data_IF_706467895997
#
_entry.id   IF_706467895997
#
_cell.length_a   1.000
_cell.length_b   1.000
_cell.length_c   1.000
_cell.angle_alpha   90.00
_cell.angle_beta   90.00
_cell.angle_gamma   90.00
#
_symmetry.space_group_name_H-M   'P 1'
#
loop_
_entity.id
_entity.type
_entity.pdbx_description
1 polymer ?
#
# COMPACT_ATOMS: atom_id res chain seq x y z
N UNK A 1 -22.33 -12.38 57.62
CA UNK A 1 -22.06 -11.30 56.59
C UNK A 1 -20.38 -11.23 56.68
N UNK A 2 -19.56 -10.73 57.64
CA UNK A 2 -18.58 -11.29 57.79
C UNK A 2 -17.70 -12.44 56.98
N UNK A 3 -17.94 -13.46 57.18
CA UNK A 3 -17.62 -14.55 56.82
C UNK A 3 -17.86 -14.84 55.08
N UNK A 4 -18.26 -14.68 54.67
CA UNK A 4 -18.99 -14.17 53.03
C UNK A 4 -17.94 -13.14 52.86
N UNK A 5 -18.07 -12.05 53.65
CA UNK A 5 -17.08 -11.04 53.11
C UNK A 5 -15.55 -11.35 53.11
N UNK A 6 -14.76 -12.34 53.96
CA UNK A 6 -13.92 -12.95 54.41
C UNK A 6 -13.54 -14.23 53.26
N UNK A 7 -14.47 -14.81 53.04
CA UNK A 7 -14.07 -15.71 51.94
C UNK A 7 -14.38 -14.84 50.45
N UNK A 8 -14.93 -13.66 49.68
CA UNK A 8 -14.68 -13.80 48.82
C UNK A 8 -13.69 -12.28 48.52
N UNK A 9 -12.72 -12.21 49.48
CA UNK A 9 -11.13 -11.83 50.02
C UNK A 9 -10.12 -12.62 49.45
N UNK A 10 -10.72 -13.81 50.30
CA UNK A 10 -9.77 -15.14 49.96
C UNK A 10 -9.68 -15.57 48.48
N UNK A 11 -10.68 -15.67 47.56
CA UNK A 11 -11.19 -16.27 45.82
C UNK A 11 -10.34 -14.82 45.34
N UNK A 12 -9.88 -13.90 45.95
CA UNK A 12 -9.77 -12.68 44.34
C UNK A 12 -7.81 -12.89 44.43
N UNK A 13 -6.91 -13.80 45.35
CA UNK A 13 -5.43 -13.50 44.95
C UNK A 13 -4.89 -14.84 44.33
N UNK A 14 -5.33 -15.12 42.81
CA UNK A 14 -4.42 -15.97 42.16
C UNK A 14 -3.15 -15.70 41.78
N UNK A 15 -1.89 -16.34 42.37
CA UNK A 15 -0.66 -16.03 42.09
C UNK A 15 -0.85 -16.30 40.55
N UNK A 16 -0.78 -15.15 39.75
CA UNK A 16 -0.44 -15.14 38.17
C UNK A 16 0.81 -14.88 38.33
N UNK A 17 2.08 -16.17 37.59
CA UNK A 17 3.67 -15.70 37.47
C UNK A 17 3.59 -14.70 36.49
N UNK A 18 4.18 -13.85 37.17
CA UNK A 18 4.85 -12.55 36.32
C UNK A 18 5.96 -12.86 35.69
N UNK A 19 6.42 -12.91 34.24
CA UNK A 19 7.71 -12.68 34.08
C UNK A 19 8.26 -10.95 33.50
N UNK A 20 9.41 -10.95 33.14
CA UNK A 20 10.35 -9.94 32.50
C UNK A 20 10.54 -10.11 31.39
N UNK A 21 10.49 -8.86 30.47
CA UNK A 21 10.24 -8.51 28.77
C UNK A 21 11.81 -7.84 29.17
N UNK A 22 12.87 -8.42 27.99
CA UNK A 22 13.96 -7.44 28.58
C UNK A 22 14.10 -6.67 26.79
N UNK A 23 14.64 -5.93 27.00
CA UNK A 23 15.46 -5.67 25.07
C UNK A 23 16.35 -4.69 24.79
N UNK A 24 16.66 -4.17 23.69
CA UNK A 24 17.71 -2.62 23.78
C UNK A 24 16.47 -2.27 22.55
N UNK A 25 16.70 -0.73 22.13
CA UNK A 25 16.06 0.24 20.75
C UNK A 25 17.62 0.37 20.66
N UNK A 26 17.63 0.48 19.20
CA UNK A 26 19.00 1.21 18.41
C UNK A 26 18.55 2.68 18.13
N UNK A 27 19.49 3.33 19.06
CA UNK A 27 19.01 5.18 18.84
C UNK A 27 18.96 5.03 17.07
N UNK A 28 17.75 6.29 17.16
CA UNK A 28 17.66 6.86 15.73
C UNK A 28 19.00 8.03 15.53
N UNK A 29 19.32 7.74 14.06
CA UNK A 29 20.75 8.34 13.62
C UNK A 29 20.34 10.23 13.97
N UNK A 30 19.26 10.54 13.97
CA UNK A 30 19.57 11.92 14.19
C UNK A 30 18.50 12.38 15.49
N UNK A 31 18.65 11.19 16.22
CA UNK A 31 18.03 11.25 17.40
C UNK A 31 18.81 12.43 18.72
N UNK A 32 17.59 13.37 19.28
CA UNK A 32 18.62 14.03 20.07
C UNK A 32 18.74 13.46 21.51
N UNK A 33 19.80 13.69 22.53
CA UNK A 33 20.31 12.94 23.59
C UNK A 33 19.00 12.44 24.66
N UNK A 34 18.07 13.17 24.49
CA UNK A 34 16.95 12.75 25.92
C UNK A 34 15.45 11.98 25.06
N UNK A 35 15.95 11.24 23.56
CA UNK A 35 14.86 10.77 22.81
C UNK A 35 14.58 9.09 23.56
N UNK A 36 15.10 8.89 25.06
CA UNK A 36 14.86 7.53 25.92
C UNK A 36 13.46 7.84 26.81
N UNK A 37 13.65 9.59 27.30
CA UNK A 37 13.02 10.47 27.74
C UNK A 37 11.60 10.27 27.05
N UNK A 38 11.63 10.75 26.35
CA UNK A 38 9.86 10.28 25.06
C UNK A 38 9.52 8.79 24.72
N UNK A 39 10.59 7.89 24.80
CA UNK A 39 10.30 6.96 24.66
C UNK A 39 9.56 5.57 25.63
N UNK A 40 8.43 5.31 24.96
CA UNK A 40 7.31 4.37 26.04
C UNK A 40 7.32 3.06 25.50
N UNK A 41 8.18 2.11 26.51
CA UNK A 41 7.69 0.28 25.36
C UNK A 41 6.03 0.50 25.88
N UNK A 42 5.34 0.42 25.07
CA UNK A 42 3.65 -0.54 25.09
C UNK A 42 3.75 -1.96 25.02
N UNK A 43 3.13 -2.75 26.03
CA UNK A 43 3.10 -4.18 25.81
C UNK A 43 1.57 -4.09 25.76
N UNK A 44 1.39 -4.72 24.53
CA UNK A 44 -0.79 -5.25 24.32
C UNK A 44 -1.49 -4.05 24.24
N UNK A 45 -1.32 -3.19 23.56
CA UNK A 45 -1.90 -1.79 24.25
C UNK A 45 -1.66 -0.64 24.95
N UNK A 46 -0.72 -1.00 25.52
CA UNK A 46 -0.36 -0.48 27.02
C UNK A 46 -0.97 -0.78 28.40
N UNK A 47 -1.53 -1.90 28.10
CA UNK A 47 -1.49 -2.65 29.57
C UNK A 47 -0.72 -2.93 30.30
N UNK A 48 0.51 -3.06 29.82
CA UNK A 48 2.18 -3.09 30.74
C UNK A 48 2.81 -1.72 29.59
N UNK A 49 3.30 -1.16 30.64
CA UNK A 49 4.39 0.11 30.09
C UNK A 49 5.67 -0.01 30.53
N UNK A 50 6.93 -0.03 29.53
CA UNK A 50 8.22 0.15 30.27
C UNK A 50 8.93 1.41 29.99
N UNK A 51 9.95 1.36 30.13
CA UNK A 51 10.59 2.71 30.28
C UNK A 51 12.00 2.47 29.44
N UNK A 52 12.77 3.59 28.85
CA UNK A 52 13.48 3.27 27.90
C UNK A 52 15.10 3.52 28.71
N UNK A 53 16.02 3.34 29.23
CA UNK A 53 17.13 3.74 29.42
C UNK A 53 17.82 4.54 28.88
N UNK A 54 18.77 5.54 29.48
CA UNK A 54 19.71 6.45 28.34
C UNK A 54 20.50 5.13 28.16
N UNK A 55 20.98 4.09 27.67
CA UNK A 55 21.63 3.34 27.03
C UNK A 55 21.15 2.57 26.36
N UNK A 56 19.84 2.96 26.05
CA UNK A 56 18.88 2.04 25.01
C UNK A 56 18.52 0.76 25.21
N UNK A 57 18.40 0.00 26.79
CA UNK A 57 17.79 -1.05 26.88
C UNK A 57 16.44 -0.38 28.02
N UNK A 58 15.39 -1.47 27.66
CA UNK A 58 14.31 -1.26 28.78
C UNK A 58 13.95 -2.92 28.86
N UNK A 59 13.11 -2.48 30.35
CA UNK A 59 12.59 -4.03 30.78
C UNK A 59 11.10 -4.07 31.18
N UNK A 60 10.41 -4.72 31.20
CA UNK A 60 8.72 -4.25 31.27
C UNK A 60 8.70 -5.52 32.35
N UNK A 61 8.35 -5.51 33.18
CA UNK A 61 8.05 -6.10 34.62
C UNK A 61 6.23 -6.38 34.68
N UNK A 62 6.43 -7.95 35.38
CA UNK A 62 4.58 -8.08 35.39
C UNK A 62 4.00 -8.42 34.38
N UNK A 63 4.61 -8.81 33.65
CA UNK A 63 4.39 -9.88 32.39
C UNK A 63 3.53 -11.08 32.67
N UNK A 64 1.87 -11.77 32.59
CA UNK A 64 2.01 -12.95 32.66
C UNK A 64 1.89 -13.72 31.78
N UNK A 65 2.08 -15.19 31.76
CA UNK A 65 2.48 -16.12 30.49
C UNK A 65 1.17 -15.79 29.13
N UNK A 66 1.90 -15.73 28.19
CA UNK A 66 0.61 -15.18 26.77
C UNK A 66 1.45 -15.00 25.70
N UNK A 67 1.02 -14.34 24.48
CA UNK A 67 1.18 -13.93 23.60
C UNK A 67 1.01 -12.02 23.30
N UNK A 68 2.19 -11.22 23.30
CA UNK A 68 2.05 -10.03 23.93
C UNK A 68 2.78 -9.78 22.67
N UNK A 69 1.88 -8.41 22.19
CA UNK A 69 2.57 -7.13 21.17
C UNK A 69 3.80 -6.34 21.62
N UNK A 70 4.64 -6.15 21.17
CA UNK A 70 5.35 -5.31 21.61
C UNK A 70 6.24 -3.51 20.56
N UNK A 71 5.62 -2.59 21.28
CA UNK A 71 5.46 -1.68 20.23
C UNK A 71 6.52 -0.09 21.41
N UNK A 72 7.37 0.02 21.02
CA UNK A 72 7.94 1.43 21.45
C UNK A 72 7.19 2.70 20.55
N UNK A 73 7.12 3.45 21.56
CA UNK A 73 6.14 4.68 21.17
C UNK A 73 7.25 5.98 21.47
N UNK A 74 7.49 6.43 20.21
CA UNK A 74 7.95 7.98 19.99
C UNK A 74 7.21 9.18 19.30
N UNK A 75 7.58 10.11 19.87
CA UNK A 75 6.43 10.93 19.31
C UNK A 75 7.23 11.77 17.76
N UNK A 76 8.31 11.27 17.74
CA UNK A 76 9.24 11.85 16.29
C UNK A 76 9.60 10.72 15.52
N UNK A 77 9.49 9.61 16.18
CA UNK A 77 10.52 8.15 15.77
C UNK A 77 9.19 7.12 15.31
N UNK A 78 9.46 6.40 14.48
CA UNK A 78 8.89 4.88 14.30
C UNK A 78 10.02 3.82 14.32
N UNK A 79 9.28 2.81 15.33
CA UNK A 79 10.43 1.71 15.92
C UNK A 79 9.69 0.73 15.19
N UNK A 80 11.18 -0.19 15.05
CA UNK A 80 10.08 -1.98 14.62
C UNK A 80 9.62 -2.51 16.21
N UNK A 81 8.33 -3.02 15.77
CA UNK A 81 7.34 -3.77 16.46
C UNK A 81 7.82 -5.33 16.83
N UNK A 82 7.19 -6.24 17.63
CA UNK A 82 7.87 -7.60 18.03
C UNK A 82 6.75 -7.71 18.77
N UNK A 83 6.50 -9.41 18.59
CA UNK A 83 5.63 -10.20 18.68
C UNK A 83 6.27 -11.03 19.84
N UNK A 84 6.33 -10.82 21.24
CA UNK A 84 6.55 -12.21 22.36
C UNK A 84 5.94 -13.02 22.20
N UNK A 85 6.09 -14.11 23.06
CA UNK A 85 5.41 -15.65 23.45
C UNK A 85 6.15 -15.77 24.72
N UNK A 86 5.31 -15.66 25.47
CA UNK A 86 6.02 -16.40 26.97
C UNK A 86 5.35 -17.49 27.21
N UNK A 87 5.94 -18.67 27.99
CA UNK A 87 5.27 -19.86 27.82
C UNK A 87 5.18 -19.75 29.62
N UNK A 88 4.08 -20.38 30.28
CA UNK A 88 3.96 -20.55 31.87
C UNK A 88 5.39 -21.62 32.25
N UNK A 89 5.88 -21.99 31.54
CA UNK A 89 7.54 -21.96 32.36
C UNK A 89 8.98 -20.71 32.18
N UNK A 90 8.35 -19.43 31.50
CA UNK A 90 8.86 -18.81 31.77
C UNK A 90 9.78 -18.77 30.25
N UNK A 91 9.90 -19.72 29.48
CA UNK A 91 11.17 -19.77 28.06
C UNK A 91 9.82 -18.24 27.14
N UNK A 92 10.85 -17.42 26.95
CA UNK A 92 10.12 -16.23 25.68
C UNK A 92 10.46 -16.55 24.86
N UNK A 93 10.24 -16.69 23.73
CA UNK A 93 10.41 -16.61 22.12
C UNK A 93 10.02 -14.92 21.24
N UNK A 94 10.51 -14.50 20.78
CA UNK A 94 10.31 -13.28 19.71
C UNK A 94 9.93 -13.87 18.21
N UNK A 95 9.02 -12.76 17.80
CA UNK A 95 8.94 -13.04 16.14
C UNK A 95 8.52 -11.39 15.67
N UNK A 96 9.20 -11.47 14.46
CA UNK A 96 8.60 -9.82 13.32
C UNK A 96 6.98 -10.30 13.68
N UNK A 97 6.53 -8.99 13.40
CA UNK A 97 4.88 -8.72 13.35
C UNK A 97 4.59 -8.69 12.00
N UNK A 98 3.82 -10.01 11.61
CA UNK A 98 3.63 -10.21 9.83
C UNK A 98 2.21 -10.21 9.87
N UNK A 99 1.70 -9.32 9.80
CA UNK A 99 -0.17 -8.89 9.62
C UNK A 99 -0.57 -9.59 7.99
N UNK A 100 0.22 -9.81 6.87
CA UNK A 100 -0.56 -10.08 5.73
C UNK A 100 -0.28 -11.94 6.10
N UNK A 101 0.61 -12.53 7.18
CA UNK A 101 1.12 -13.73 6.72
C UNK A 101 1.50 -13.81 8.38
N UNK A 102 0.19 -14.23 9.01
CA UNK A 102 0.55 -14.67 10.32
C UNK A 102 1.41 -16.00 10.52
N UNK A 103 1.19 -17.29 10.06
CA UNK A 103 1.71 -18.55 9.39
C UNK A 103 3.11 -18.28 9.37
N UNK A 104 3.59 -17.26 9.06
CA UNK A 104 4.91 -16.99 8.74
C UNK A 104 6.11 -16.64 9.91
N UNK A 105 6.95 -17.60 10.03
CA UNK A 105 7.68 -16.96 11.36
C UNK A 105 8.81 -16.65 11.07
N UNK A 106 9.25 -15.71 11.21
CA UNK A 106 10.30 -14.68 11.29
C UNK A 106 10.81 -14.50 12.60
N UNK A 107 11.98 -15.50 13.55
CA UNK A 107 12.20 -15.28 14.89
C UNK A 107 12.79 -14.15 14.95
N UNK A 108 13.14 -13.47 16.29
CA UNK A 108 13.99 -12.77 16.34
C UNK A 108 14.67 -12.74 17.43
N UNK A 109 15.94 -12.58 17.70
CA UNK A 109 16.71 -13.09 18.75
C UNK A 109 16.45 -12.38 20.14
N UNK A 110 15.91 -12.89 21.38
CA UNK A 110 16.35 -12.39 23.07
C UNK A 110 17.15 -12.10 23.61
N UNK A 111 17.44 -11.20 24.24
CA UNK A 111 16.33 -10.12 24.58
C UNK A 111 16.47 -9.50 23.12
N UNK A 112 15.58 -8.61 23.04
CA UNK A 112 15.07 -7.99 21.45
C UNK A 112 15.88 -6.89 21.50
N UNK A 113 16.18 -6.64 20.19
CA UNK A 113 16.81 -5.49 19.81
C UNK A 113 16.10 -5.13 18.97
N UNK A 114 15.28 -4.04 18.71
CA UNK A 114 14.30 -3.21 18.08
C UNK A 114 14.90 -2.07 17.36
N UNK A 115 15.03 -1.70 15.88
CA UNK A 115 15.59 -0.45 15.15
C UNK A 115 15.05 0.61 15.42
N UNK A 116 14.99 1.41 14.39
CA UNK A 116 14.35 2.65 14.28
C UNK A 116 13.96 2.12 12.62
N UNK A 117 12.97 2.25 12.33
CA UNK A 117 12.26 2.26 10.61
C UNK A 117 12.25 4.16 9.90
N UNK A 118 12.81 5.26 11.01
CA UNK A 118 12.95 6.43 10.50
C UNK A 118 11.91 7.29 11.31
N UNK A 119 11.89 8.59 10.96
CA UNK A 119 11.16 9.44 11.48
C UNK A 119 9.72 9.77 11.14
N UNK A 120 8.62 10.04 11.97
CA UNK A 120 6.96 10.39 12.04
C UNK A 120 7.17 11.06 11.23
N UNK A 121 6.25 10.73 9.60
CA UNK A 121 5.48 12.02 8.93
C UNK A 121 4.25 12.37 9.53
N UNK A 122 3.94 13.07 10.26
CA UNK A 122 2.47 13.09 10.26
C UNK A 122 1.77 13.93 9.55
N UNK A 123 2.53 14.94 8.85
CA UNK A 123 2.09 15.75 7.94
C UNK A 123 2.39 15.60 6.27
N UNK A 124 1.32 15.06 5.59
CA UNK A 124 1.74 15.04 4.01
C UNK A 124 2.06 16.76 3.34
N UNK A 125 3.00 16.83 2.71
CA UNK A 125 2.83 18.02 2.48
C UNK A 125 1.49 18.13 0.89
N UNK A 126 1.28 19.78 0.83
CA UNK A 126 0.01 19.56 -0.26
C UNK A 126 0.80 19.20 -1.11
N UNK A 127 -0.25 19.41 -2.09
CA UNK A 127 -0.11 18.63 -3.74
C UNK A 127 0.67 20.24 -4.32
N UNK A 128 1.56 20.64 -4.32
CA UNK A 128 1.77 21.28 -5.11
C UNK A 128 1.19 22.09 -6.66
N UNK A 129 1.03 22.51 -7.41
CA UNK A 129 1.08 22.74 -8.60
C UNK A 129 2.50 23.13 -9.44
N UNK A 130 2.80 22.04 -9.57
CA UNK A 130 4.05 22.45 -10.18
C UNK A 130 4.12 22.59 -11.61
N UNK A 131 4.41 23.56 -12.00
CA UNK A 131 4.12 24.50 -13.42
C UNK A 131 4.50 23.54 -14.62
N UNK A 132 5.79 22.46 -13.98
CA UNK A 132 6.25 21.55 -15.01
C UNK A 132 5.07 20.51 -15.46
N UNK A 133 4.25 19.78 -14.36
CA UNK A 133 3.24 19.06 -13.99
C UNK A 133 2.04 19.39 -15.04
N UNK A 134 1.90 20.87 -14.79
CA UNK A 134 1.12 21.87 -15.57
C UNK A 134 1.16 21.78 -16.97
N UNK A 135 2.64 21.76 -17.46
CA UNK A 135 2.87 21.45 -19.29
C UNK A 135 2.72 20.45 -19.58
N UNK A 136 3.05 19.21 -18.76
CA UNK A 136 3.02 17.92 -19.26
C UNK A 136 2.01 17.53 -18.76
N UNK A 137 0.42 18.35 -18.52
CA UNK A 137 -1.18 17.94 -18.27
C UNK A 137 -0.88 17.50 -19.88
N UNK A 138 -1.78 16.60 -20.00
CA UNK A 138 -2.10 16.05 -21.22
C UNK A 138 -2.99 17.06 -22.66
N UNK A 139 -3.96 17.87 -21.77
CA UNK A 139 -4.53 18.68 -22.33
C UNK A 139 -3.77 20.08 -22.61
N UNK A 140 -2.89 20.72 -21.70
CA UNK A 140 -2.01 21.11 -21.93
C UNK A 140 -1.22 21.35 -23.30
N UNK A 141 -0.41 20.07 -22.82
CA UNK A 141 0.08 19.86 -24.53
C UNK A 141 -0.13 19.49 -25.57
N UNK A 142 -1.70 19.17 -25.57
CA UNK A 142 -2.42 19.22 -26.84
C UNK A 142 -2.77 20.23 -27.53
N UNK A 143 -2.42 21.72 -26.65
CA UNK A 143 -3.38 22.97 -26.97
C UNK A 143 -1.67 23.56 -27.35
N UNK A 144 -0.95 23.90 -27.19
CA UNK A 144 0.50 24.45 -26.84
C UNK A 144 1.60 23.68 -27.59
N UNK A 145 1.25 22.31 -28.06
CA UNK A 145 2.31 21.74 -29.36
C UNK A 145 1.69 22.31 -30.74
N UNK A 146 0.27 22.00 -31.03
CA UNK A 146 0.02 22.45 -32.76
C UNK A 146 -0.03 24.07 -32.57
N UNK A 147 -0.35 24.93 -31.63
CA UNK A 147 0.07 25.68 -31.74
C UNK A 147 1.45 26.69 -32.11
N UNK A 148 2.14 25.66 -31.71
CA UNK A 148 3.70 25.74 -31.77
C UNK A 148 4.17 25.38 -33.02
N UNK A 149 3.88 24.45 -33.41
CA UNK A 149 3.75 24.27 -34.93
C UNK A 149 3.37 25.20 -35.85
N UNK A 150 2.11 25.52 -35.60
CA UNK A 150 1.89 26.93 -36.34
C UNK A 150 2.29 28.10 -36.60
N UNK A 151 2.91 28.33 -35.72
CA UNK A 151 3.58 29.71 -35.37
C UNK A 151 5.17 29.38 -36.11
N UNK A 152 6.03 28.34 -36.21
CA UNK A 152 6.68 28.18 -36.80
C UNK A 152 6.49 27.91 -38.31
N UNK A 153 5.43 27.13 -38.86
CA UNK A 153 5.01 26.99 -39.99
C UNK A 153 5.07 28.52 -40.62
N UNK A 154 4.21 29.17 -39.61
CA UNK A 154 4.03 31.07 -40.35
C UNK A 154 4.95 31.44 -40.25
N UNK A 155 6.46 31.38 -39.19
CA UNK A 155 7.52 31.85 -39.60
C UNK A 155 8.32 31.66 -41.10
N UNK A 156 8.28 29.93 -40.78
CA UNK A 156 9.11 29.49 -41.80
C UNK A 156 8.17 30.51 -43.45
N UNK A 157 6.90 30.32 -43.64
CA UNK A 157 6.52 30.58 -44.97
C UNK A 157 6.66 32.23 -44.97
N UNK A 158 6.80 33.08 -43.52
CA UNK A 158 6.59 34.58 -44.13
C UNK A 158 8.17 34.63 -44.12
N UNK A 159 9.53 33.70 -43.79
CA UNK A 159 10.76 34.22 -44.00
C UNK A 159 10.92 34.51 -45.80
N UNK A 160 10.42 34.12 -46.55
CA UNK A 160 10.55 34.69 -48.19
C UNK A 160 11.55 33.72 -48.68
N UNK A 161 11.04 32.47 -48.43
CA UNK A 161 11.57 31.50 -49.41
C UNK A 161 10.97 31.19 -51.00
N UNK A 162 10.83 32.57 -52.04
CA UNK A 162 10.03 32.15 -53.12
C UNK A 162 9.80 31.12 -53.51
N UNK A 163 10.87 30.04 -53.50
CA UNK A 163 10.21 28.36 -53.69
C UNK A 163 9.39 27.80 -52.90
N UNK A 164 9.32 27.87 -51.90
CA UNK A 164 8.69 27.28 -50.82
C UNK A 164 6.96 27.90 -51.13
N UNK A 165 7.26 28.71 -51.77
CA UNK A 165 5.28 29.83 -52.12
C UNK A 165 5.04 29.24 -53.59
N UNK A 166 5.78 28.61 -54.13
CA UNK A 166 5.65 28.10 -55.46
C UNK A 166 5.09 26.55 -55.40
N UNK A 167 6.05 26.03 -54.77
CA UNK A 167 5.32 24.95 -54.13
C UNK A 167 3.93 24.47 -53.45
N UNK A 168 4.02 25.51 -52.73
CA UNK A 168 3.13 25.72 -51.77
C UNK A 168 1.70 26.07 -52.71
N UNK A 169 1.96 26.74 -53.86
CA UNK A 169 1.08 27.40 -54.28
C UNK A 169 0.45 25.80 -55.67
N UNK A 170 1.50 25.35 -55.90
CA UNK A 170 1.62 23.86 -57.05
C UNK A 170 0.59 23.04 -56.03
N UNK A 171 0.82 22.80 -54.63
CA UNK A 171 0.06 22.15 -54.15
C UNK A 171 -1.21 22.41 -54.11
N UNK A 172 -1.70 23.70 -53.49
CA UNK A 172 -2.77 24.19 -53.23
C UNK A 172 -3.87 24.02 -54.54
N UNK A 173 -3.39 24.47 -55.96
CA UNK A 173 -3.84 23.95 -57.15
C UNK A 173 -3.85 22.33 -57.58
N UNK A 174 -3.74 21.61 -57.25
CA UNK A 174 -3.42 20.24 -57.38
C UNK A 174 -4.32 19.02 -55.98
N UNK A 175 -4.50 19.59 -54.69
CA UNK A 175 -5.68 19.12 -54.06
C UNK A 175 -6.06 20.02 -53.26
N UNK A 176 -7.74 20.00 -53.45
CA UNK A 176 -8.81 20.66 -52.87
C UNK A 176 -8.29 19.84 -51.11
N UNK A 177 -7.78 20.97 -50.20
CA UNK A 177 -7.86 20.46 -48.65
C UNK A 177 -8.98 20.63 -47.98
N UNK A 178 -9.26 19.53 -47.55
CA UNK A 178 -10.52 19.69 -46.78
C UNK A 178 -10.57 20.76 -45.98
N UNK A 179 -11.91 21.56 -45.89
CA UNK A 179 -12.13 22.67 -45.33
C UNK A 179 -11.47 22.28 -43.72
N UNK A 180 -10.91 23.00 -42.67
CA UNK A 180 -10.15 23.39 -41.32
C UNK A 180 -11.54 22.79 -40.60
N UNK A 181 -13.04 23.49 -40.55
CA UNK A 181 -13.63 22.95 -39.92
C UNK A 181 -14.18 21.19 -40.02
N UNK A 182 -13.75 20.21 -41.03
CA UNK A 182 -14.19 19.30 -41.52
C UNK A 182 -12.88 18.30 -40.55
N UNK A 183 -12.02 18.87 -40.06
CA UNK A 183 -10.68 18.11 -39.41
C UNK A 183 -11.04 18.63 -38.02
N UNK A 184 -11.14 19.50 -37.33
CA UNK A 184 -11.87 19.99 -36.63
C UNK A 184 -12.72 19.20 -35.81
N UNK A 185 -14.05 18.89 -36.60
CA UNK A 185 -15.14 18.05 -36.71
C UNK A 185 -14.46 16.44 -36.33
N UNK A 186 -13.78 16.08 -36.94
CA UNK A 186 -13.01 14.88 -36.80
C UNK A 186 -12.43 14.43 -35.56
N UNK A 187 -11.74 15.34 -34.99
CA UNK A 187 -10.68 15.42 -33.73
C UNK A 187 -12.07 15.64 -32.16
N UNK A 188 -13.34 16.56 -32.68
CA UNK A 188 -14.30 16.03 -32.01
C UNK A 188 -15.44 15.16 -31.62
N UNK A 189 -14.88 14.32 -32.84
CA UNK A 189 -15.74 12.99 -33.15
C UNK A 189 -14.67 11.82 -32.09
N UNK A 190 -13.88 11.78 -31.96
CA UNK A 190 -12.53 10.51 -31.55
C UNK A 190 -13.39 10.48 -29.73
N UNK A 191 -14.25 11.39 -29.22
CA UNK A 191 -14.30 12.02 -27.89
C UNK A 191 -15.84 11.10 -27.53
N UNK A 192 -16.40 9.98 -28.49
CA UNK A 192 -17.28 9.39 -28.20
C UNK A 192 -17.99 8.33 -28.93
N UNK A 193 -17.45 6.99 -28.73
CA UNK A 193 -17.99 5.76 -29.21
C UNK A 193 -19.30 5.44 -28.52
N UNK A 194 -20.61 6.12 -28.98
CA UNK A 194 -21.96 4.84 -28.86
C UNK A 194 -21.78 4.23 -30.02
N UNK A 195 -22.62 3.00 -29.87
CA UNK A 195 -22.52 1.75 -30.85
C UNK A 195 -23.71 2.12 -32.00
N UNK A 196 -23.52 1.42 -32.88
CA UNK A 196 -24.21 1.78 -34.17
C UNK A 196 -25.46 0.73 -34.40
N UNK A 197 -26.46 1.58 -34.98
CA UNK A 197 -27.74 1.14 -35.29
C UNK A 197 -28.00 1.39 -36.55
N UNK A 198 -27.40 0.91 -38.10
CA UNK A 198 -28.72 0.66 -38.79
C UNK A 198 -29.22 0.09 -39.25
N UNK A 199 -30.38 0.09 -40.02
CA UNK A 199 -31.90 -0.56 -40.02
C UNK A 199 -31.54 -1.57 -41.03
N UNK A 200 -32.47 -2.64 -41.33
CA UNK A 200 -32.61 -3.54 -41.81
C UNK A 200 -33.70 -4.61 -42.36
N UNK A 201 -35.23 -3.86 -42.49
CA UNK A 201 -36.56 -4.14 -43.32
C UNK A 201 -36.69 -5.42 -42.79
N UNK A 202 -37.94 -5.18 -42.37
CA UNK A 202 -39.75 -6.81 -42.52
C UNK A 202 -39.97 -6.83 -41.61
N UNK A 203 -41.49 -6.95 -41.35
CA UNK A 203 -42.60 -7.73 -41.13
C UNK A 203 -42.85 -8.09 -40.03
N UNK A 204 -43.83 -7.57 -39.17
CA UNK A 204 -44.89 -8.18 -38.73
C UNK A 204 -45.35 -9.20 -37.39
N UNK A 205 -46.42 -8.72 -36.46
CA UNK A 205 -46.66 -9.78 -35.54
C UNK A 205 -45.64 -9.75 -34.14
N UNK A 206 -46.02 -9.56 -32.86
CA UNK A 206 -47.28 -9.35 -32.40
C UNK A 206 -46.56 -10.16 -30.71
N UNK A 207 -47.30 -9.66 -29.19
CA UNK A 207 -47.35 -10.08 -28.18
C UNK A 207 -45.80 -9.99 -27.40
N UNK A 208 -45.97 -9.19 -26.25
CA UNK A 208 -46.19 -9.73 -25.25
C UNK A 208 -44.89 -9.94 -24.04
N UNK A 209 -45.09 -9.31 -22.52
CA UNK A 209 -44.49 -9.69 -21.38
C UNK A 209 -43.05 -9.24 -21.42
N UNK A 210 -41.69 -8.37 -20.64
CA UNK A 210 -42.66 -8.80 -19.11
C UNK A 210 -41.60 -9.32 -18.31
N UNK A 211 -41.18 -8.62 -17.07
CA UNK A 211 -40.46 -9.69 -15.91
C UNK A 211 -39.46 -10.33 -16.15
N UNK A 212 -38.01 -9.87 -15.48
CA UNK A 212 -37.79 -9.67 -14.50
C UNK A 212 -37.51 -10.81 -13.77
N UNK A 213 -36.56 -11.26 -12.70
CA UNK A 213 -36.05 -11.85 -11.71
C UNK A 213 -34.19 -12.69 -12.15
N UNK A 214 -33.79 -12.31 -11.36
CA UNK A 214 -33.44 -12.49 -10.00
C UNK A 214 -33.06 -14.12 -9.70
N UNK A 215 -31.97 -14.46 -9.49
CA UNK A 215 -31.07 -15.25 -8.17
C UNK A 215 -29.94 -15.42 -8.12
N UNK A 216 -29.00 -15.19 -7.47
CA UNK A 216 -27.99 -15.90 -6.86
C UNK A 216 -28.25 -17.50 -6.38
N UNK A 217 -26.91 -18.27 -6.75
CA UNK A 217 -26.02 -18.84 -5.56
C UNK A 217 -25.19 -19.90 -6.01
N UNK A 218 -23.95 -20.13 -5.42
CA UNK A 218 -23.18 -21.27 -5.11
C UNK A 218 -22.81 -22.63 -5.99
N UNK A 219 -21.85 -23.02 -6.34
CA UNK A 219 -21.64 -24.12 -6.47
C UNK A 219 -20.09 -24.78 -6.07
N UNK A 220 -20.14 -25.34 -5.02
CA UNK A 220 -18.92 -26.09 -4.59
C UNK A 220 -18.38 -27.69 -5.19
N UNK A 221 -17.04 -27.64 -5.57
CA UNK A 221 -16.46 -28.61 -6.08
C UNK A 221 -15.18 -28.23 -6.85
N UNK A 222 -14.11 -28.92 -6.15
CA UNK A 222 -13.48 -30.36 -5.53
C UNK A 222 -12.84 -30.98 -6.74
N UNK A 223 -11.18 -31.07 -6.37
CA UNK A 223 -10.56 -31.49 -6.68
C UNK A 223 -9.79 -31.58 -8.08
N UNK A 224 -8.28 -31.72 -8.39
CA UNK A 224 -7.60 -33.12 -8.94
C UNK A 224 -5.57 -32.13 -8.96
N UNK A 225 -4.85 -33.36 -8.37
CA UNK A 225 -3.66 -33.70 -8.01
C UNK A 225 -2.88 -33.33 -9.06
N UNK A 226 -1.58 -32.56 -9.08
CA UNK A 226 -0.35 -33.59 -9.25
C UNK A 226 0.88 -33.16 -8.54
N UNK A 227 1.67 -33.64 -7.87
CA UNK A 227 2.72 -33.61 -7.31
C UNK A 227 3.44 -34.27 -7.25
N UNK A 228 4.73 -34.27 -8.00
CA UNK A 228 6.26 -35.21 -8.24
C UNK A 228 7.07 -34.81 -7.60
N UNK A 229 7.26 -36.29 -6.70
CA UNK A 229 8.07 -36.76 -5.72
C UNK A 229 10.04 -37.34 -6.21
N UNK A 230 10.47 -36.52 -5.41
CA UNK A 230 11.45 -36.70 -6.06
C UNK A 230 12.67 -37.13 -4.58
N UNK A 231 12.92 -38.22 -4.20
CA UNK A 231 13.79 -38.89 -3.20
C UNK A 231 14.91 -39.06 -3.54
N UNK A 232 16.29 -38.25 -2.51
CA UNK A 232 17.50 -39.07 -2.54
C UNK A 232 18.00 -39.58 -1.97
N UNK A 233 18.39 -40.70 -2.25
CA UNK A 233 19.01 -42.28 -1.42
C UNK A 233 20.25 -41.88 -0.73
N UNK A 234 20.36 -42.74 0.57
CA UNK A 234 21.55 -41.96 1.47
C UNK A 234 22.42 -43.20 1.59
N UNK A 235 23.54 -42.87 1.04
CA UNK A 235 24.55 -43.72 0.61
C UNK A 235 25.07 -44.09 2.15
N UNK A 236 25.81 -45.08 2.73
CA UNK A 236 26.22 -45.29 3.66
C UNK A 236 27.76 -45.75 2.98
N UNK A 237 28.70 -45.66 3.69
CA UNK A 237 30.18 -46.30 4.00
C UNK A 237 30.20 -46.44 5.68
N UNK A 238 30.96 -47.45 5.52
CA UNK A 238 31.61 -48.28 6.58
C UNK A 238 33.07 -48.02 6.77
N UNK A 239 33.69 -48.09 7.75
CA UNK A 239 35.40 -48.39 8.06
C UNK A 239 35.25 -47.10 8.78
#
# INVERSE_FOLDING_TARGET
MVLAILLAISFGVTLIDAYIIEGSLTPPVEAPMDWHAHTRIHVDGSQYVGFVRPDGTFQVSGVPSGSYLIEPIHPSFIFQTARVDINSKGRIRARRVNAPQPNAVDELPYPLKLSTHGKAVYFKPREQLRTIDLLFNPNVLYVLVPFLLVMVLTKMVNTNDPELQKELQQMNLQQQLPDMSELLSSVSLFGDRKKPSGSGKRRVTDDGNRAIGTSNEAGFGSATHHGSSGRKEKKRRAQ
#
